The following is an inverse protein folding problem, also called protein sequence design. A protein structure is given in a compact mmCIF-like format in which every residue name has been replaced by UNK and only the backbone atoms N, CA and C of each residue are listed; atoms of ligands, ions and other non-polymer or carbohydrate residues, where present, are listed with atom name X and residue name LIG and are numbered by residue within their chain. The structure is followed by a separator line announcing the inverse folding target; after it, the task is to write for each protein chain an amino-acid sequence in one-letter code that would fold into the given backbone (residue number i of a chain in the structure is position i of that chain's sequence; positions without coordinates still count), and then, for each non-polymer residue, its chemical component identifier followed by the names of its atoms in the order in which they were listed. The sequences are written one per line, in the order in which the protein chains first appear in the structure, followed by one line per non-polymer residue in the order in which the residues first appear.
data_IF_526708187957
#
_entry.id   IF_526708187957
#
_cell.length_a   1.000
_cell.length_b   1.000
_cell.length_c   1.000
_cell.angle_alpha   90.00
_cell.angle_beta   90.00
_cell.angle_gamma   90.00
#
_symmetry.space_group_name_H-M   'P 1'
#
loop_
_entity.id
_entity.type
_entity.pdbx_description
1 polymer ?
#
# COMPACT_ATOMS: atom_id res chain seq x y z
N UNK A 1 21.14 1.58 11.12
CA UNK A 1 19.94 0.63 11.44
C UNK A 1 20.28 -0.98 10.80
N UNK A 2 20.02 -1.55 11.95
CA UNK A 2 19.82 -2.95 11.93
C UNK A 2 18.25 -3.50 11.49
N UNK A 3 18.14 -4.62 11.13
CA UNK A 3 17.16 -5.42 10.46
C UNK A 3 15.80 -5.93 11.75
N UNK A 4 16.24 -5.47 12.95
CA UNK A 4 15.26 -5.69 14.11
C UNK A 4 14.38 -4.51 14.05
N UNK A 5 15.15 -3.18 14.40
CA UNK A 5 14.69 -1.86 14.29
C UNK A 5 13.45 -1.56 13.10
N UNK A 6 13.67 -2.22 11.53
CA UNK A 6 12.54 -1.86 10.68
C UNK A 6 11.56 -3.01 10.80
N UNK A 7 12.15 -4.59 11.42
CA UNK A 7 10.66 -5.44 11.60
C UNK A 7 9.85 -4.88 12.60
N UNK A 8 10.38 -4.52 13.69
CA UNK A 8 9.31 -3.98 14.40
C UNK A 8 8.76 -2.64 14.30
N UNK A 9 9.08 -2.05 13.43
CA UNK A 9 8.31 -0.83 12.88
C UNK A 9 7.43 -0.99 11.60
N UNK A 10 7.65 -2.18 10.89
CA UNK A 10 7.23 -3.24 9.86
C UNK A 10 5.86 -3.38 10.72
N UNK A 11 5.58 -4.36 11.98
CA UNK A 11 4.69 -4.97 12.66
C UNK A 11 3.88 -3.34 13.52
N UNK A 12 4.51 -2.60 13.79
CA UNK A 12 3.88 -1.74 14.65
C UNK A 12 2.90 -0.92 13.33
N UNK A 13 3.13 -0.60 12.11
CA UNK A 13 2.45 -0.46 11.04
C UNK A 13 1.22 -1.06 10.46
N UNK A 14 1.99 -2.87 10.60
CA UNK A 14 0.43 -3.08 10.16
C UNK A 14 -0.46 -3.18 10.86
N UNK A 15 -0.42 -3.78 12.33
CA UNK A 15 -1.45 -3.14 13.60
C UNK A 15 -2.15 -1.61 13.04
N UNK A 16 -1.46 -0.66 13.13
CA UNK A 16 -2.10 0.53 12.98
C UNK A 16 -3.05 0.31 11.35
N UNK A 17 -2.58 -0.52 9.92
CA UNK A 17 -3.19 -0.47 9.01
C UNK A 17 -4.39 -1.28 9.15
N UNK A 18 -4.32 -2.45 10.19
CA UNK A 18 -5.59 -3.41 9.99
C UNK A 18 -6.37 -2.86 11.06
N UNK A 19 -6.39 -2.16 12.28
CA UNK A 19 -6.88 -1.66 13.18
C UNK A 19 -8.26 -0.45 12.55
N UNK A 20 -7.44 -0.38 11.22
CA UNK A 20 -8.28 1.35 10.45
C UNK A 20 -9.73 -0.04 10.28
N UNK A 21 -9.72 -1.51 9.61
CA UNK A 21 -11.13 -1.86 9.37
C UNK A 21 -12.03 -3.23 10.15
N UNK A 22 -11.66 -3.13 11.11
CA UNK A 22 -12.66 -3.37 12.25
C UNK A 22 -12.42 -3.18 13.92
N UNK A 23 -13.45 -2.56 14.44
CA UNK A 23 -13.54 -2.61 15.75
C UNK A 23 -14.58 -3.81 16.69
N UNK A 24 -14.58 -4.99 15.76
CA UNK A 24 -14.43 -5.85 16.38
C UNK A 24 -13.39 -7.46 17.27
N UNK A 25 -13.39 -7.42 18.25
CA UNK A 25 -12.43 -8.16 19.11
C UNK A 25 -11.91 -9.58 18.13
N UNK A 26 -11.06 -9.43 17.24
CA UNK A 26 -10.61 -10.53 16.05
C UNK A 26 -8.65 -10.10 16.58
N UNK A 27 -8.89 -11.74 17.18
CA UNK A 27 -7.58 -12.25 17.08
C UNK A 27 -6.76 -12.26 16.03
N UNK A 28 -5.63 -11.16 16.15
CA UNK A 28 -5.06 -10.90 14.87
C UNK A 28 -4.63 -12.04 13.83
N UNK A 29 -5.35 -12.56 13.14
CA UNK A 29 -4.81 -13.04 11.85
C UNK A 29 -3.88 -12.62 11.28
N UNK A 30 -2.78 -13.17 10.45
CA UNK A 30 -1.97 -12.22 9.77
C UNK A 30 -3.42 -11.83 8.58
N UNK A 31 -3.06 -10.25 8.36
CA UNK A 31 -4.09 -9.95 7.49
C UNK A 31 -3.05 -9.06 6.80
N UNK A 32 -2.36 -9.93 5.72
CA UNK A 32 -1.80 -8.98 4.26
C UNK A 32 -2.09 -7.73 3.72
N UNK A 33 -1.18 -6.92 3.83
CA UNK A 33 -1.38 -5.54 3.63
C UNK A 33 -1.19 -5.56 1.97
N UNK A 34 -2.34 -5.27 1.04
CA UNK A 34 -2.25 -5.35 -0.55
C UNK A 34 -1.29 -4.19 -0.84
N UNK A 35 -0.58 -4.43 -1.09
CA UNK A 35 0.28 -2.96 -1.86
C UNK A 35 0.49 -2.92 -3.32
N UNK A 36 -0.84 -3.89 -4.12
CA UNK A 36 -0.57 -4.03 -5.28
C UNK A 36 -1.54 -2.52 -5.73
N UNK A 37 -1.66 -1.37 -6.61
CA UNK A 37 -2.36 -1.27 -7.37
C UNK A 37 -3.63 -1.49 -8.19
N UNK A 38 -4.89 -1.64 -7.98
CA UNK A 38 -5.90 -2.30 -8.52
C UNK A 38 -5.96 -1.74 -10.18
N UNK A 39 -5.42 -0.53 -10.65
CA UNK A 39 -5.70 -0.01 -12.12
C UNK A 39 -4.23 -0.84 -12.72
N UNK A 40 -3.11 -0.55 -12.03
CA UNK A 40 -2.31 -0.96 -12.83
C UNK A 40 -1.30 -1.85 -12.77
N UNK A 41 -1.70 -2.77 -11.49
CA UNK A 41 -1.46 -4.25 -11.06
C UNK A 41 0.23 -3.84 -10.50
N UNK A 42 0.82 -3.28 -10.41
CA UNK A 42 2.02 -2.57 -9.83
C UNK A 42 2.02 -2.28 -8.66
N UNK A 43 3.47 -2.88 -7.61
CA UNK A 43 3.43 -2.55 -6.70
C UNK A 43 3.55 -0.61 -6.36
N UNK A 44 2.57 0.20 -5.07
CA UNK A 44 2.17 1.26 -5.15
C UNK A 44 3.52 2.03 -4.50
N UNK A 45 3.72 2.94 -5.24
CA UNK A 45 5.20 3.87 -4.56
C UNK A 45 4.64 5.23 -3.93
N UNK A 46 3.66 5.65 -4.16
CA UNK A 46 2.81 6.97 -3.61
C UNK A 46 1.61 6.57 -3.33
N UNK A 47 1.04 5.90 -2.28
CA UNK A 47 -0.60 5.18 -2.18
C UNK A 47 -1.14 6.65 -2.04
N UNK A 48 -1.97 6.75 -2.90
CA UNK A 48 -3.26 7.78 -1.95
C UNK A 48 -4.76 7.11 -2.11
N UNK A 49 -5.15 7.31 -1.04
CA UNK A 49 -6.70 6.65 -0.66
C UNK A 49 -7.42 7.96 -1.60
N UNK A 50 -9.15 7.26 -1.94
CA UNK A 50 -10.10 7.81 -2.17
C UNK A 50 -11.03 7.92 -1.29
N UNK A 51 -11.38 9.32 -0.58
CA UNK A 51 -12.25 9.45 0.67
C UNK A 51 -13.32 9.34 0.72
N UNK A 52 -14.52 9.02 -0.42
CA UNK A 52 -15.49 8.09 -0.68
C UNK A 52 -15.62 6.52 -0.27
N UNK A 53 -14.32 6.24 -0.99
CA UNK A 53 -14.46 4.18 -0.70
C UNK A 53 -13.62 3.56 -0.32
N UNK A 54 -12.66 4.37 0.14
CA UNK A 54 -11.61 4.05 1.18
C UNK A 54 -10.28 2.86 0.51
N UNK A 55 -10.98 3.24 -1.09
CA UNK A 55 -9.38 2.25 -1.85
C UNK A 55 -8.16 3.02 -2.23
N UNK A 56 -7.22 2.45 -1.65
CA UNK A 56 -5.96 2.71 -2.23
C UNK A 56 -5.37 2.79 -3.50
N UNK A 57 -4.54 3.68 -4.27
CA UNK A 57 -4.08 3.43 -5.58
C UNK A 57 -2.92 4.25 -5.43
N UNK A 58 -1.83 3.76 -6.32
CA UNK A 58 -0.67 4.14 -6.91
C UNK A 58 -1.14 6.02 -7.56
N UNK A 59 -0.34 7.07 -6.86
CA UNK A 59 -0.80 8.34 -7.49
C UNK A 59 -0.77 8.26 -8.87
N UNK A 60 0.37 7.80 -9.37
CA UNK A 60 0.78 8.32 -11.07
C UNK A 60 -0.19 7.55 -11.67
N UNK A 61 -0.45 6.25 -11.23
CA UNK A 61 -1.33 5.57 -11.93
C UNK A 61 -2.73 5.93 -11.68
N UNK A 62 -3.22 6.68 -10.82
CA UNK A 62 -4.52 7.12 -10.53
C UNK A 62 -5.24 8.34 -11.44
N UNK A 63 -4.05 9.06 -11.35
CA UNK A 63 -4.10 10.36 -11.93
C UNK A 63 -4.15 10.36 -13.54
N UNK A 64 -3.06 9.48 -14.08
CA UNK A 64 -2.95 8.98 -15.71
C UNK A 64 -4.97 8.53 -15.63
N UNK A 65 -5.28 7.45 -14.76
CA UNK A 65 -6.65 7.12 -15.15
C UNK A 65 -7.76 8.06 -14.99
N UNK A 66 -7.75 9.09 -14.49
CA UNK A 66 -8.56 10.16 -14.45
C UNK A 66 -8.28 10.98 -14.82
N UNK A 67 -7.43 11.44 -15.99
CA UNK A 67 -7.32 12.44 -16.98
C UNK A 67 -7.45 11.65 -18.58
N UNK A 68 -7.55 10.32 -18.38
CA UNK A 68 -7.61 9.26 -19.59
C UNK A 68 -9.23 9.39 -19.91
N UNK A 69 -10.08 9.31 -18.28
CA UNK A 69 -11.66 8.99 -18.36
C UNK A 69 -12.59 9.69 -18.32
N UNK A 70 -11.98 11.21 -18.51
CA UNK A 70 -11.77 12.84 -18.26
C UNK A 70 -13.24 12.18 -16.77
N UNK A 71 -14.57 12.94 -17.06
CA UNK A 71 -15.63 13.05 -15.61
C UNK A 71 -16.22 11.67 -15.22
N UNK A 72 -15.74 10.47 -16.11
CA UNK A 72 -16.09 9.14 -16.26
C UNK A 72 -15.31 8.31 -15.69
N UNK A 73 -14.37 8.26 -14.82
CA UNK A 73 -13.69 7.44 -14.14
C UNK A 73 -14.27 7.54 -13.04
N UNK A 74 -14.33 5.96 -12.74
CA UNK A 74 -15.01 5.73 -11.92
C UNK A 74 -13.45 4.35 -10.63
N UNK A 75 -14.29 3.92 -9.38
CA UNK A 75 -13.31 3.83 -8.93
C UNK A 75 -12.84 2.17 -9.64
N UNK A 76 -11.44 2.22 -9.78
CA UNK A 76 -10.70 0.85 -10.36
C UNK A 76 -10.97 -0.66 -9.54
N UNK A 77 -10.96 -0.26 -8.05
CA UNK A 77 -10.56 -1.54 -7.23
C UNK A 77 -12.47 -2.30 -7.71
N UNK A 78 -12.53 -3.96 -7.94
CA UNK A 78 -13.63 -4.64 -8.33
C UNK A 78 -14.06 -4.81 -7.09
N UNK A 79 -15.64 -4.84 -7.42
CA UNK A 79 -16.78 -4.93 -7.03
C UNK A 79 -17.24 -3.51 -5.85
N UNK A 80 -16.14 -2.09 -6.39
CA UNK A 80 -16.34 -1.10 -5.33
C UNK A 80 -18.01 -0.10 -5.36
N UNK A 81 -18.89 -0.04 -4.95
CA UNK A 81 -20.04 0.02 -4.31
C UNK A 81 -20.49 2.31 -4.88
N UNK A 82 -19.08 2.67 -4.82
CA UNK A 82 -18.49 3.87 -5.09
C UNK A 82 -19.39 4.32 -7.06
N UNK A 83 -20.33 4.58 -6.98
CA UNK A 83 -20.86 5.21 -8.40
C UNK A 83 -20.28 6.43 -8.56
N UNK A 84 -19.66 7.51 -7.97
CA UNK A 84 -19.40 8.81 -8.19
C UNK A 84 -18.18 8.57 -9.04
N UNK A 85 -17.54 9.74 -9.56
CA UNK A 85 -16.39 9.71 -10.29
C UNK A 85 -15.57 10.19 -9.76
N UNK A 86 -13.93 9.64 -9.59
CA UNK A 86 -12.84 9.47 -9.52
C UNK A 86 -12.26 10.93 -9.74
N UNK A 87 -11.96 11.99 -8.80
CA UNK A 87 -11.14 12.74 -8.87
C UNK A 87 -10.05 13.22 -8.06
N UNK A 88 -9.39 14.43 -8.25
CA UNK A 88 -7.70 14.71 -8.05
C UNK A 88 -8.35 15.16 -6.52
N UNK A 89 -9.46 16.01 -6.33
CA UNK A 89 -9.43 16.28 -4.84
C UNK A 89 -10.18 15.88 -3.91
N UNK A 90 -10.64 14.44 -4.41
CA UNK A 90 -10.69 13.62 -3.25
C UNK A 90 -9.60 12.54 -3.08
N UNK A 91 -8.78 12.67 -3.94
CA UNK A 91 -7.76 11.75 -3.54
C UNK A 91 -7.09 12.13 -2.32
N UNK A 92 -6.66 11.58 -1.02
CA UNK A 92 -5.63 11.84 0.20
C UNK A 92 -4.38 11.47 0.08
N UNK A 93 -2.94 11.44 0.49
CA UNK A 93 -2.08 10.70 0.58
C UNK A 93 -2.32 9.65 1.86
N UNK A 94 -1.89 8.34 1.21
CA UNK A 94 -1.75 7.34 2.37
C UNK A 94 -0.83 6.93 2.89
N UNK A 95 0.11 7.50 4.71
CA UNK A 95 1.18 8.36 5.12
C UNK A 95 1.67 6.80 5.64
N UNK A 96 0.39 6.33 5.97
CA UNK A 96 1.00 4.95 7.26
C UNK A 96 1.35 3.86 6.23
N UNK A 97 0.44 4.10 4.90
CA UNK A 97 0.81 2.71 3.96
C UNK A 97 2.21 3.25 3.17
N UNK A 98 2.38 4.29 2.83
CA UNK A 98 3.53 4.92 2.30
C UNK A 98 4.43 4.67 3.11
N UNK A 99 4.62 4.89 4.01
CA UNK A 99 5.72 4.35 5.27
C UNK A 99 6.15 2.98 5.52
N UNK A 100 4.88 2.28 5.10
CA UNK A 100 5.05 0.84 5.18
C UNK A 100 5.96 -0.13 3.98
N UNK A 101 5.16 0.67 2.71
CA UNK A 101 5.73 0.15 1.22
C UNK A 101 7.23 0.58 1.58
N UNK A 102 7.38 1.54 1.92
CA UNK A 102 9.16 2.16 1.83
C UNK A 102 9.95 1.23 3.04
N UNK A 103 9.37 0.77 3.84
CA UNK A 103 10.47 -0.14 5.01
C UNK A 103 10.07 -1.49 5.00
N UNK A 104 9.04 -2.06 4.29
CA UNK A 104 9.48 -3.24 4.02
C UNK A 104 10.18 -3.31 2.46
N UNK A 105 10.60 -2.44 1.68
CA UNK A 105 11.11 -2.62 0.36
C UNK A 105 12.58 -2.40 0.97
N UNK A 106 12.96 -1.73 1.96
CA UNK A 106 14.20 -1.52 2.76
C UNK A 106 14.43 -2.93 3.19
N UNK A 107 13.85 -3.41 3.94
CA UNK A 107 14.05 -4.40 4.90
C UNK A 107 14.29 -5.83 3.92
N UNK A 108 13.35 -5.59 2.51
CA UNK A 108 14.24 -6.90 1.57
C UNK A 108 15.31 -6.12 0.92
N UNK A 109 15.58 -5.19 0.68
CA UNK A 109 17.39 -5.34 0.05
C UNK A 109 18.02 -5.55 1.24
N UNK A 110 17.94 -4.80 2.45
CA UNK A 110 19.23 -5.38 3.34
C UNK A 110 19.13 -7.29 3.68
N UNK A 111 17.96 -7.76 3.44
CA UNK A 111 17.82 -9.37 3.87
C UNK A 111 18.59 -9.92 2.55
N UNK A 112 17.95 -8.99 0.95
CA UNK A 112 18.88 -9.68 -0.09
C UNK A 112 20.83 -9.55 0.14
N UNK A 113 21.04 -8.25 1.09
CA UNK A 113 22.49 -8.40 0.96
C UNK A 113 23.35 -8.98 2.09
N UNK A 114 22.45 -9.40 2.76
CA UNK A 114 22.72 -10.34 3.85
C UNK A 114 23.34 -11.95 3.18
N UNK A 115 22.00 -12.48 2.16
CA UNK A 115 22.41 -13.62 1.46
C UNK A 115 23.40 -13.52 0.16
N UNK A 116 24.25 -12.30 0.06
CA UNK A 116 25.48 -12.41 -0.78
C UNK A 116 26.77 -12.59 -0.24
N UNK A 117 26.95 -12.51 1.03
CA UNK A 117 27.62 -12.89 2.60
C UNK A 117 28.50 -14.54 2.52
N UNK A 118 26.97 -15.60 1.81
CA UNK A 118 27.66 -16.79 2.65
C UNK A 118 27.75 -17.64 0.72
N UNK A 119 28.25 -17.25 -0.10
CA UNK A 119 28.63 -17.66 -1.38
C UNK A 119 30.42 -17.81 -2.14
N UNK A 120 31.23 -17.28 -0.67
CA UNK A 120 32.38 -17.56 -1.34
C UNK A 120 33.30 -18.39 -0.24
N UNK A 121 32.53 -19.60 0.17
CA UNK A 121 33.04 -21.42 -0.03
C UNK A 121 32.94 -21.83 -0.68
N UNK A 122 33.84 -21.83 -1.91
CA UNK A 122 34.16 -23.42 -2.81
C UNK A 122 35.22 -22.94 -2.85
#
# INVERSE_FOLDING_TARGET
MDVGSLEEQIAALRVKLTASSSNDDIEVTEVEINTKCPYTGQTIVFPVRNKHCGHVYDKAGITNYISSRKAKAKCPAVGCGNKNPITVDILEEHTDLKKYIQLVGKLERLKVNDNLDHSLDV
#
